data_IF_720210809808
#
_entry.id   IF_720210809808
#
_cell.length_a   1.000
_cell.length_b   1.000
_cell.length_c   1.000
_cell.angle_alpha   90.00
_cell.angle_beta   90.00
_cell.angle_gamma   90.00
#
_symmetry.space_group_name_H-M   'P 1'
#
loop_
_entity.id
_entity.type
_entity.pdbx_description
1 polymer ?
#
# COMPACT_ATOMS: atom_id res chain seq x y z
N UNK A 1 -21.99 9.79 -20.45
CA UNK A 1 -20.39 10.89 -20.30
C UNK A 1 -19.72 9.84 -19.49
N UNK A 2 -18.43 8.91 -20.08
CA UNK A 2 -18.64 8.11 -19.95
C UNK A 2 -17.16 8.33 -18.86
N UNK A 3 -17.15 7.93 -17.31
CA UNK A 3 -16.15 8.11 -16.11
C UNK A 3 -14.77 7.54 -17.69
N UNK A 4 -13.84 8.15 -17.53
CA UNK A 4 -12.62 7.83 -18.14
C UNK A 4 -11.67 6.73 -17.50
N UNK A 5 -11.54 5.53 -18.18
CA UNK A 5 -11.09 4.58 -17.31
C UNK A 5 -9.96 4.50 -16.91
N UNK A 6 -9.24 4.29 -15.48
CA UNK A 6 -8.24 4.36 -14.64
C UNK A 6 -7.14 4.47 -15.56
N UNK A 7 -6.57 4.95 -16.45
CA UNK A 7 -5.03 4.69 -16.95
C UNK A 7 -4.32 3.92 -15.97
N UNK A 8 -3.78 2.78 -16.44
CA UNK A 8 -2.72 1.80 -15.96
C UNK A 8 -1.76 2.25 -15.44
N UNK A 9 -1.34 3.41 -15.97
CA UNK A 9 -0.48 4.16 -15.22
C UNK A 9 -0.34 5.20 -14.11
N UNK A 10 -1.74 5.49 -13.51
CA UNK A 10 -2.13 5.36 -12.24
C UNK A 10 -2.07 4.50 -10.87
N UNK A 11 -1.54 3.05 -11.80
CA UNK A 11 -1.54 1.73 -10.78
C UNK A 11 -0.07 2.15 -10.32
N UNK A 12 1.22 2.82 -11.14
CA UNK A 12 2.35 2.00 -11.53
C UNK A 12 2.88 2.88 -9.93
N UNK A 13 2.57 4.00 -9.67
CA UNK A 13 3.57 4.61 -8.49
C UNK A 13 2.92 4.53 -6.60
N UNK A 14 2.63 3.11 -6.34
CA UNK A 14 2.46 3.12 -5.17
C UNK A 14 3.96 2.32 -4.99
N UNK A 15 5.30 2.44 -5.03
CA UNK A 15 6.43 2.30 -4.57
C UNK A 15 6.34 1.46 -3.21
N UNK A 16 6.61 0.55 -2.66
CA UNK A 16 6.98 0.36 -1.74
C UNK A 16 7.81 1.11 -1.00
N UNK A 17 7.19 1.86 0.46
CA UNK A 17 7.67 2.73 1.20
C UNK A 17 7.48 1.60 2.69
N UNK A 18 8.26 2.41 3.14
CA UNK A 18 8.75 1.27 4.69
C UNK A 18 8.10 2.51 5.51
N UNK A 19 7.10 1.51 6.31
CA UNK A 19 6.04 2.66 7.48
C UNK A 19 7.21 3.55 8.40
N UNK A 20 7.06 4.87 8.70
CA UNK A 20 7.75 5.20 9.33
C UNK A 20 7.02 5.75 10.71
N UNK A 21 8.04 5.27 12.09
CA UNK A 21 7.56 5.95 13.02
C UNK A 21 6.70 4.51 13.97
N UNK A 22 6.39 4.79 14.84
CA UNK A 22 5.94 3.32 15.80
C UNK A 22 4.32 3.09 15.45
N UNK A 23 3.48 3.70 15.44
CA UNK A 23 2.46 3.83 14.54
C UNK A 23 2.06 3.16 13.27
N UNK A 24 3.48 3.61 12.13
CA UNK A 24 3.20 2.97 10.86
C UNK A 24 3.62 1.59 11.26
N UNK A 25 4.72 1.30 11.65
CA UNK A 25 5.29 -0.32 11.84
C UNK A 25 3.86 -0.95 12.65
N UNK A 26 3.70 -0.59 13.63
CA UNK A 26 2.54 -1.58 14.21
C UNK A 26 1.29 -1.62 13.18
N UNK A 27 0.89 -1.00 12.19
CA UNK A 27 -0.18 -0.93 11.58
C UNK A 27 0.33 -1.41 10.58
N UNK A 28 1.23 -1.80 10.07
CA UNK A 28 2.31 -2.36 8.51
C UNK A 28 2.14 -3.74 9.15
N UNK A 29 2.48 -4.10 10.43
CA UNK A 29 2.67 -5.53 10.95
C UNK A 29 1.29 -6.38 10.97
N UNK A 30 -0.11 -5.70 11.53
CA UNK A 30 -1.27 -6.09 11.88
C UNK A 30 -1.66 -6.57 9.92
N UNK A 31 -1.18 -5.44 9.03
CA UNK A 31 -2.01 -5.64 8.16
C UNK A 31 -0.82 -7.19 6.61
N UNK A 32 0.07 -7.03 7.57
CA UNK A 32 1.05 -8.24 7.23
C UNK A 32 0.41 -9.63 7.48
N UNK A 33 0.03 -9.56 8.82
CA UNK A 33 -0.51 -11.03 9.65
C UNK A 33 -1.77 -11.04 8.47
N UNK A 34 -2.60 -9.72 8.65
CA UNK A 34 -4.16 -10.27 8.44
C UNK A 34 -4.48 -10.46 6.98
N UNK A 35 -3.26 -10.00 5.86
CA UNK A 35 -3.12 -10.28 4.13
C UNK A 35 -2.02 -11.37 4.26
N UNK A 36 -1.59 -12.28 5.24
CA UNK A 36 -0.30 -12.90 5.15
C UNK A 36 0.74 -12.45 4.26
N UNK A 37 1.12 -11.61 3.76
CA UNK A 37 1.98 -11.11 2.78
C UNK A 37 3.65 -10.36 3.78
N UNK A 38 4.55 -10.68 3.51
CA UNK A 38 6.26 -9.86 3.96
C UNK A 38 6.06 -9.08 4.36
N UNK A 39 5.75 -7.80 4.09
CA UNK A 39 5.84 -6.85 4.02
C UNK A 39 4.84 -5.56 3.64
N UNK A 40 4.47 -4.90 4.39
CA UNK A 40 3.31 -4.08 3.70
C UNK A 40 3.92 -2.77 4.15
N UNK A 41 3.88 -1.47 2.98
CA UNK A 41 4.59 -0.40 2.82
C UNK A 41 3.66 0.58 3.02
N UNK A 42 3.39 2.09 3.04
CA UNK A 42 2.55 2.79 3.30
C UNK A 42 1.42 3.28 1.90
N UNK A 43 1.87 2.53 0.88
CA UNK A 43 1.19 2.86 -0.42
C UNK A 43 0.54 1.73 -0.52
#
# INVERSE_FOLDING_TARGET
KTLPAPDAQSLISHGYEAPQGELETLLASIWADVLKVEQVGRH
#
